data_IF_337832011832
#
_entry.id   IF_337832011832
#
_cell.length_a   1.000
_cell.length_b   1.000
_cell.length_c   1.000
_cell.angle_alpha   90.00
_cell.angle_beta   90.00
_cell.angle_gamma   90.00
#
_symmetry.space_group_name_H-M   'P 1'
#
loop_
_entity.id
_entity.type
_entity.pdbx_description
1 polymer ?
#
# COMPACT_ATOMS: atom_id res chain seq x y z
N UNK A 1 -15.41 -8.03 17.03
CA UNK A 1 -14.10 -7.40 16.69
C UNK A 1 -13.18 -7.43 17.94
N UNK A 2 -11.77 -7.28 17.06
CA UNK A 2 -10.36 -6.83 18.23
C UNK A 2 -10.38 -5.81 18.27
N UNK A 3 -9.75 -5.25 19.29
CA UNK A 3 -9.11 -4.04 20.08
C UNK A 3 -8.91 -3.28 18.92
N UNK A 4 -7.56 -3.92 18.49
CA UNK A 4 -6.94 -3.24 17.13
C UNK A 4 -7.89 -2.91 16.04
N UNK A 5 -8.84 -3.90 15.40
CA UNK A 5 -9.83 -3.13 14.26
C UNK A 5 -10.78 -2.14 14.76
N UNK A 6 -10.99 -1.77 16.39
CA UNK A 6 -11.38 -0.56 16.91
C UNK A 6 -10.17 0.53 16.74
N UNK A 7 -9.31 0.19 16.92
CA UNK A 7 -8.30 1.23 17.26
C UNK A 7 -7.74 2.00 15.57
N UNK A 8 -7.99 1.23 14.86
CA UNK A 8 -7.48 1.15 13.20
C UNK A 8 -8.41 2.26 12.90
N UNK A 9 -9.92 1.42 12.77
CA UNK A 9 -10.94 2.58 12.78
C UNK A 9 -11.13 3.91 13.25
N UNK A 10 -11.31 3.62 14.94
CA UNK A 10 -10.95 5.12 15.48
C UNK A 10 -10.51 6.42 14.92
N UNK A 11 -9.00 5.82 14.43
CA UNK A 11 -7.93 6.63 13.43
C UNK A 11 -8.28 7.53 12.25
N UNK A 12 -9.32 6.16 11.40
CA UNK A 12 -9.71 6.67 10.22
C UNK A 12 -8.74 6.00 9.21
N UNK A 13 -7.93 4.70 9.86
CA UNK A 13 -6.97 3.55 9.17
C UNK A 13 -7.54 2.72 7.83
N UNK A 14 -7.93 2.80 6.72
CA UNK A 14 -7.89 1.71 6.06
C UNK A 14 -6.76 1.05 5.23
N UNK A 15 -7.04 -0.24 4.66
CA UNK A 15 -5.99 -1.09 4.24
C UNK A 15 -6.44 -0.85 2.55
N UNK A 16 -5.62 -0.46 1.41
CA UNK A 16 -5.55 -0.69 0.38
C UNK A 16 -4.65 -1.59 -0.18
N UNK A 17 -5.36 -2.93 -1.53
CA UNK A 17 -5.03 -3.64 -1.66
C UNK A 17 -5.09 -3.42 -3.39
N UNK A 18 -3.97 -3.03 -4.34
CA UNK A 18 -3.78 -2.75 -5.91
C UNK A 18 -3.54 -4.18 -6.10
N UNK A 19 -4.24 -4.74 -7.25
CA UNK A 19 -4.26 -5.52 -8.07
C UNK A 19 -4.57 -5.80 -9.50
N UNK A 20 -3.86 -7.10 -9.76
CA UNK A 20 -3.70 -7.06 -11.46
C UNK A 20 -2.99 -8.40 -11.33
N UNK A 21 -3.86 -9.28 -12.07
CA UNK A 21 -3.63 -10.39 -12.78
C UNK A 21 -2.79 -11.78 -11.51
N UNK A 22 -3.71 -11.41 -9.96
CA UNK A 22 -3.07 -11.92 -9.41
C UNK A 22 -4.59 -13.30 -8.34
N UNK A 23 -4.57 -14.03 -9.47
CA UNK A 23 -5.82 -14.87 -9.14
C UNK A 23 -5.25 -16.20 -7.82
N UNK A 24 -4.15 -16.06 -7.96
CA UNK A 24 -3.85 -17.21 -6.78
C UNK A 24 -3.44 -17.17 -5.78
N UNK A 25 -2.99 -15.73 -5.40
CA UNK A 25 -3.04 -14.96 -3.88
C UNK A 25 -3.72 -14.10 -3.20
N UNK A 26 -4.59 -13.47 -4.19
CA UNK A 26 -5.63 -12.08 -3.87
C UNK A 26 -6.57 -12.69 -2.69
N UNK A 27 -6.91 -14.20 -2.92
CA UNK A 27 -8.44 -14.13 -2.25
C UNK A 27 -8.19 -14.52 -0.73
N UNK A 28 -6.32 -15.16 -0.58
CA UNK A 28 -5.94 -15.30 0.54
C UNK A 28 -5.09 -14.23 1.14
N UNK A 29 -4.47 -12.97 0.77
CA UNK A 29 -4.82 -12.22 1.07
C UNK A 29 -5.58 -11.33 1.93
N UNK A 30 -6.55 -11.09 0.80
CA UNK A 30 -7.58 -10.09 0.85
C UNK A 30 -8.23 -10.96 2.78
N UNK A 31 -8.51 -12.01 2.37
CA UNK A 31 -9.08 -12.80 3.62
C UNK A 31 -8.25 -12.68 5.37
N UNK A 32 -6.82 -12.72 5.33
CA UNK A 32 -6.06 -12.43 6.16
C UNK A 32 -5.68 -11.11 6.18
N UNK A 33 -5.96 -10.15 5.70
CA UNK A 33 -6.39 -8.88 5.94
C UNK A 33 -7.56 -8.36 6.80
N UNK A 34 -8.45 -8.87 6.23
CA UNK A 34 -9.88 -8.98 7.29
C UNK A 34 -9.66 -9.57 8.43
N UNK A 35 -8.73 -9.82 8.81
CA UNK A 35 -8.82 -10.41 10.14
C UNK A 35 -7.96 -9.70 11.25
N UNK A 36 -7.29 -7.94 10.35
CA UNK A 36 -6.73 -7.02 10.71
C UNK A 36 -7.40 -5.99 11.27
N UNK A 37 -7.63 -5.72 9.48
CA UNK A 37 -8.75 -4.31 9.38
C UNK A 37 -9.84 -5.33 8.99
N UNK A 38 -11.16 -3.82 9.29
CA UNK A 38 -12.49 -4.18 8.90
C UNK A 38 -12.47 -3.61 7.37
N UNK A 39 -11.65 -2.46 7.54
CA UNK A 39 -12.17 -1.27 6.29
C UNK A 39 -10.83 -1.56 5.17
N UNK A 40 -11.66 -2.52 4.17
CA UNK A 40 -10.46 -3.05 3.22
C UNK A 40 -10.75 -2.53 2.05
N UNK A 41 -10.03 -2.09 0.93
CA UNK A 41 -10.63 -1.43 -0.50
C UNK A 41 -9.63 -1.80 -1.54
N UNK A 42 -9.73 -3.15 -2.29
CA UNK A 42 -9.18 -3.62 -3.01
C UNK A 42 -9.53 -3.09 -4.26
N UNK A 43 -8.07 -2.78 -5.21
CA UNK A 43 -8.15 -2.15 -6.62
C UNK A 43 -7.91 -3.14 -7.79
N UNK A 44 -9.17 -3.19 -8.15
CA UNK A 44 -8.70 -3.95 -9.96
C UNK A 44 -8.21 -3.11 -10.94
N UNK A 45 -6.70 -3.59 -11.35
CA UNK A 45 -6.36 -2.39 -12.28
C UNK A 45 -6.63 -3.22 -13.49
N UNK A 46 -8.03 -3.44 -14.17
CA UNK A 46 -8.14 -3.76 -14.84
C UNK A 46 -7.75 -5.53 -15.45
N UNK A 47 -7.96 -6.39 -14.51
CA UNK A 47 -7.37 -7.90 -14.60
C UNK A 47 -8.53 -8.41 -15.52
N UNK A 48 -7.85 -9.91 -16.00
CA UNK A 48 -8.60 -10.41 -17.00
C UNK A 48 -7.94 -11.79 -16.85
N UNK A 49 -7.87 -12.04 -15.87
CA UNK A 49 -7.95 -13.61 -15.10
C UNK A 49 -9.32 -13.53 -14.37
N UNK A 50 -9.14 -14.30 -13.26
CA UNK A 50 -10.19 -14.75 -12.30
C UNK A 50 -10.36 -13.96 -11.25
N UNK A 51 -9.49 -13.06 -10.88
CA UNK A 51 -8.89 -11.98 -9.68
C UNK A 51 -10.54 -11.29 -9.80
N UNK A 52 -10.87 -11.11 -10.50
CA UNK A 52 -12.22 -10.39 -10.50
C UNK A 52 -12.74 -10.84 -9.94
N UNK A 53 -13.83 -12.07 -9.94
CA UNK A 53 -14.37 -13.12 -9.82
C UNK A 53 -14.19 -13.36 -8.53
N UNK A 54 -12.78 -13.67 -7.87
CA UNK A 54 -12.38 -14.18 -6.98
C UNK A 54 -12.96 -12.77 -5.63
N UNK A 55 -12.76 -11.55 -6.00
CA UNK A 55 -12.56 -10.27 -5.33
C UNK A 55 -14.41 -10.00 -5.17
N UNK A 56 -15.17 -10.67 -6.33
CA UNK A 56 -16.56 -10.45 -6.49
C UNK A 56 -17.32 -11.16 -5.17
N UNK A 57 -16.52 -12.40 -4.78
CA UNK A 57 -16.86 -13.85 -4.01
C UNK A 57 -16.85 -13.23 -2.21
N UNK A 58 -15.54 -12.16 -2.27
CA UNK A 58 -15.29 -11.49 -0.78
C UNK A 58 -16.34 -10.71 -0.25
N UNK A 59 -16.74 -11.33 0.83
CA UNK A 59 -17.92 -10.10 1.60
C UNK A 59 -17.08 -8.73 2.49
N UNK A 60 -17.74 -7.39 2.75
CA UNK A 60 -16.77 -6.83 3.51
C UNK A 60 -15.98 -5.80 3.11
N UNK A 61 -15.94 -5.87 1.72
CA UNK A 61 -14.68 -5.46 1.34
C UNK A 61 -15.43 -4.02 0.67
N UNK A 62 -14.39 -2.72 -0.15
CA UNK A 62 -14.80 -2.05 -0.81
C UNK A 62 -14.31 -2.39 -2.06
N UNK A 63 -14.49 -2.49 -3.17
CA UNK A 63 -13.98 -2.70 -4.39
C UNK A 63 -13.90 -1.70 -5.78
N UNK A 64 -12.57 -1.55 -5.91
CA UNK A 64 -12.88 0.17 -6.70
C UNK A 64 -12.06 -0.97 -8.16
N UNK A 65 -13.06 -0.81 -9.39
CA UNK A 65 -12.52 -1.60 -10.67
C UNK A 65 -12.37 -0.23 -12.19
N UNK A 66 -12.41 -0.77 -13.02
CA UNK A 66 -12.00 -0.05 -13.95
C UNK A 66 -11.49 -1.31 -15.43
N UNK A 67 -12.14 -1.25 -16.22
CA UNK A 67 -11.36 -2.22 -17.67
C UNK A 67 -10.16 -2.21 -18.43
N UNK A 68 -9.50 -1.05 -17.78
CA UNK A 68 -7.43 -1.14 -18.65
C UNK A 68 -6.86 -0.96 -17.66
N UNK A 69 -5.75 -1.46 -17.50
CA UNK A 69 -4.30 -1.64 -16.90
C UNK A 69 -3.95 -0.85 -17.22
N UNK A 70 -3.79 -0.19 -16.16
CA UNK A 70 -3.44 1.98 -15.85
C UNK A 70 -1.91 2.03 -14.98
N UNK A 71 -1.52 0.89 -14.28
CA UNK A 71 -0.20 0.17 -13.57
C UNK A 71 -0.45 1.20 -11.66
N UNK A 72 0.23 0.37 -11.09
CA UNK A 72 0.27 0.00 -10.05
C UNK A 72 -0.02 1.99 -9.47
N UNK A 73 0.61 2.81 -9.84
CA UNK A 73 0.71 4.06 -8.85
C UNK A 73 -0.86 4.80 -10.01
N UNK A 74 -1.32 4.24 -10.74
CA UNK A 74 -2.69 4.63 -11.11
C UNK A 74 -3.79 4.10 -9.73
N UNK A 75 -3.61 2.71 -9.57
CA UNK A 75 -4.42 2.31 -8.95
C UNK A 75 -4.16 2.76 -7.73
N UNK A 76 -3.22 3.12 -7.04
CA UNK A 76 -3.16 3.73 -5.35
C UNK A 76 -3.98 4.67 -5.57
N UNK A 77 -3.48 6.03 -6.77
CA UNK A 77 -4.32 6.88 -7.01
C UNK A 77 -5.73 6.92 -6.83
N UNK A 78 -6.50 5.55 -7.28
CA UNK A 78 -7.67 5.65 -6.99
C UNK A 78 -8.09 5.06 -5.66
N UNK A 79 -7.16 4.08 -5.51
CA UNK A 79 -7.58 3.93 -3.86
C UNK A 79 -7.74 4.99 -2.31
N UNK A 80 -6.84 5.55 -2.97
CA UNK A 80 -6.48 6.98 -2.41
C UNK A 80 -7.56 8.05 -2.37
N UNK A 81 -8.63 8.52 -3.77
CA UNK A 81 -9.34 8.96 -3.85
C UNK A 81 -10.20 8.18 -2.79
N UNK A 82 -10.58 6.74 -2.66
CA UNK A 82 -11.86 6.38 -2.58
C UNK A 82 -11.65 6.22 -1.24
N UNK A 83 -10.52 6.24 -0.34
CA UNK A 83 -10.33 6.41 1.47
C UNK A 83 -10.79 7.49 1.76
N UNK A 84 -10.34 8.68 0.88
CA UNK A 84 -10.48 10.22 1.12
C UNK A 84 -12.32 10.61 1.32
N UNK A 85 -12.73 9.67 0.27
CA UNK A 85 -14.47 9.73 -0.11
C UNK A 85 -14.97 8.97 1.32
N UNK A 86 -14.55 8.48 1.83
CA UNK A 86 -15.19 7.38 2.72
C UNK A 86 -14.58 7.93 4.08
N UNK A 87 -13.93 9.20 4.33
CA UNK A 87 -14.04 9.78 5.18
C UNK A 87 -12.53 9.13 6.18
N UNK A 88 -11.90 8.68 5.40
CA UNK A 88 -10.27 7.93 5.82
C UNK A 88 -9.07 8.88 5.92
N UNK A 89 -8.56 8.69 7.20
CA UNK A 89 -7.56 9.71 7.42
C UNK A 89 -6.27 9.72 6.91
N UNK A 90 -5.84 7.70 6.99
CA UNK A 90 -4.45 7.29 6.77
C UNK A 90 -5.06 6.35 5.85
N UNK A 91 -4.39 5.28 5.02
CA UNK A 91 -4.01 4.34 4.37
C UNK A 91 -2.73 3.47 4.90
N UNK A 92 -3.17 2.18 4.80
CA UNK A 92 -2.05 1.46 4.66
C UNK A 92 -2.03 0.48 3.44
N UNK A 93 -1.10 0.85 2.74
CA UNK A 93 -0.72 -0.44 1.11
C UNK A 93 -0.19 -1.26 1.20
N UNK A 94 -0.78 -2.56 0.53
CA UNK A 94 -0.20 -3.46 0.81
C UNK A 94 -0.64 -4.24 -0.28
N UNK A 95 0.52 -4.87 -1.14
CA UNK A 95 0.59 -5.52 -2.42
C UNK A 95 -0.24 -7.25 -1.97
N UNK A 96 -0.64 -7.56 -3.43
CA UNK A 96 -1.55 -8.44 -3.63
C UNK A 96 -1.03 -9.85 -4.01
N UNK A 97 0.67 -9.85 -3.74
CA UNK A 97 1.46 -10.89 -4.41
C UNK A 97 1.67 -12.43 -3.20
N UNK A 98 1.06 -11.21 -2.32
CA UNK A 98 1.46 -12.46 -0.55
C UNK A 98 2.81 -12.30 -0.10
N UNK A 99 3.43 -11.15 -0.78
CA UNK A 99 4.97 -11.34 -0.11
C UNK A 99 4.80 -10.51 1.10
N UNK A 100 3.90 -9.73 1.66
CA UNK A 100 3.61 -8.59 2.80
C UNK A 100 3.05 -9.56 3.55
N UNK A 101 2.99 -9.59 5.16
CA UNK A 101 2.38 -10.25 5.90
C UNK A 101 1.01 -9.31 6.86
N UNK A 102 -0.39 -9.69 6.51
CA UNK A 102 -1.10 -8.73 7.03
C UNK A 102 -0.98 -8.47 8.76
N UNK A 103 -0.59 -9.78 9.27
CA UNK A 103 -0.35 -9.82 10.61
C UNK A 103 0.85 -8.66 11.49
N UNK A 104 1.30 -7.64 10.41
CA UNK A 104 1.61 -6.58 10.59
C UNK A 104 1.43 -5.27 10.87
N UNK A 105 -0.23 -5.29 10.52
CA UNK A 105 -0.75 -4.00 10.70
C UNK A 105 -0.84 -3.39 11.72
N UNK A 106 -1.29 -4.30 12.84
CA UNK A 106 -0.91 -3.35 14.08
C UNK A 106 0.31 -3.01 14.32
N UNK A 107 1.35 -2.95 13.79
CA UNK A 107 2.33 -2.41 14.01
C UNK A 107 2.82 -1.13 13.13
N UNK A 108 1.71 -0.64 12.15
CA UNK A 108 1.51 0.38 11.58
C UNK A 108 0.84 1.45 12.35
N UNK A 109 0.23 0.77 13.34
CA UNK A 109 -0.75 1.40 14.06
C UNK A 109 -0.15 2.21 15.42
N UNK A 110 0.45 1.23 16.03
CA UNK A 110 1.56 1.75 16.65
C UNK A 110 2.56 2.68 16.51
N UNK A 111 3.16 2.89 15.33
CA UNK A 111 3.93 3.67 14.66
C UNK A 111 3.01 4.99 14.66
N UNK A 112 2.36 4.92 13.84
CA UNK A 112 1.15 6.06 14.13
C UNK A 112 0.66 6.51 14.88
N UNK A 113 0.53 6.12 16.35
CA UNK A 113 0.16 6.40 17.46
C UNK A 113 1.56 7.31 17.84
N UNK A 114 2.79 6.92 17.51
CA UNK A 114 3.75 7.32 18.03
C UNK A 114 4.16 8.99 17.04
N UNK A 115 4.05 8.31 15.72
CA UNK A 115 4.23 9.62 15.19
C UNK A 115 2.83 9.79 14.12
N UNK A 116 2.39 11.14 14.81
CA UNK A 116 1.29 11.18 13.82
C UNK A 116 1.51 11.96 12.37
N UNK A 117 0.78 11.59 11.70
CA UNK A 117 0.68 12.92 10.41
C UNK A 117 2.05 12.04 9.77
N UNK A 118 3.08 11.09 10.03
CA UNK A 118 4.42 10.90 9.42
C UNK A 118 3.96 9.35 8.08
N UNK A 119 4.23 9.28 7.20
CA UNK A 119 4.41 8.75 6.16
C UNK A 119 5.58 6.81 6.65
N UNK A 120 4.97 6.22 7.47
CA UNK A 120 5.44 4.78 7.69
C UNK A 120 5.81 3.90 6.62
N UNK A 121 6.68 3.28 6.69
CA UNK A 121 7.68 2.21 5.56
C UNK A 121 7.92 1.28 6.48
N UNK A 122 7.11 0.24 5.88
CA UNK A 122 7.34 -1.46 6.31
C UNK A 122 8.68 -1.63 6.27
N UNK A 123 9.93 -1.88 6.47
CA UNK A 123 10.75 -1.93 5.90
C UNK A 123 10.90 -3.75 6.02
N UNK A 124 11.73 -4.63 5.12
CA UNK A 124 11.69 -6.13 4.97
C UNK A 124 12.58 -5.98 5.84
N UNK A 125 13.49 -7.26 6.93
CA UNK A 125 14.11 -7.74 7.80
C UNK A 125 15.27 -7.63 6.48
N UNK A 126 16.24 -7.11 6.69
CA UNK A 126 18.09 -7.72 5.63
C UNK A 126 18.00 -9.07 5.88
N UNK A 127 17.94 -9.87 7.10
CA UNK A 127 18.85 -11.15 6.99
C UNK A 127 17.71 -12.38 6.64
N UNK A 128 18.10 -13.38 5.60
CA UNK A 128 17.60 -14.65 5.22
C UNK A 128 16.81 -14.75 4.09
N UNK A 129 16.81 -13.37 3.21
CA UNK A 129 16.20 -13.97 2.11
C UNK A 129 17.21 -13.63 0.74
N UNK A 130 17.19 -14.94 0.26
CA UNK A 130 17.76 -14.80 -1.14
C UNK A 130 17.34 -13.70 -2.01
N UNK A 131 17.53 -12.53 -1.94
CA UNK A 131 17.00 -11.74 -3.04
C UNK A 131 18.21 -12.07 -4.41
N UNK A 132 17.53 -11.60 -5.80
CA UNK A 132 17.90 -11.78 -6.92
C UNK A 132 19.08 -10.52 -6.95
N UNK A 133 20.26 -10.61 -7.74
CA UNK A 133 21.09 -9.60 -7.75
C UNK A 133 20.53 -8.56 -8.39
N UNK A 134 19.37 -8.58 -8.77
CA UNK A 134 18.60 -7.41 -9.84
C UNK A 134 17.94 -6.50 -9.06
N UNK A 135 17.32 -7.38 -8.09
CA UNK A 135 16.46 -6.80 -7.06
C UNK A 135 17.33 -5.91 -6.02
N UNK A 136 18.62 -6.26 -5.64
CA UNK A 136 19.47 -5.81 -4.79
C UNK A 136 19.84 -3.82 -5.44
N UNK A 137 20.76 -4.68 -6.14
CA UNK A 137 20.86 -3.04 -7.58
C UNK A 137 20.36 -2.27 -7.63
N UNK A 138 18.49 -2.42 -8.11
CA UNK A 138 17.31 -1.63 -8.00
C UNK A 138 17.24 -0.99 -7.17
N UNK A 139 17.26 -1.89 -5.85
CA UNK A 139 16.58 -0.67 -4.50
C UNK A 139 17.70 0.30 -4.12
N UNK A 140 19.45 -0.32 -4.19
CA UNK A 140 20.36 0.61 -3.91
C UNK A 140 20.48 1.69 -5.03
N UNK A 141 20.09 1.65 -6.00
CA UNK A 141 19.38 2.78 -7.05
C UNK A 141 18.40 3.68 -7.00
N UNK A 142 17.67 3.05 -6.16
CA UNK A 142 15.95 3.66 -5.81
C UNK A 142 16.41 4.89 -4.44
N UNK A 143 17.33 3.75 -3.48
CA UNK A 143 18.14 5.00 -2.76
C UNK A 143 18.76 5.57 -2.74
N UNK A 144 19.45 5.62 -3.53
CA UNK A 144 20.59 6.89 -3.84
C UNK A 144 19.82 7.84 -4.35
N UNK A 145 18.69 7.69 -5.17
CA UNK A 145 18.07 8.88 -5.87
C UNK A 145 17.47 9.85 -4.83
N UNK A 146 16.62 8.41 -3.77
CA UNK A 146 16.15 9.33 -2.94
C UNK A 146 17.03 10.12 -1.90
N UNK A 147 17.33 9.45 -1.82
CA UNK A 147 18.65 10.52 -0.78
C UNK A 147 19.22 11.49 -1.48
N UNK A 148 19.32 11.69 -2.63
CA UNK A 148 19.97 12.81 -3.48
C UNK A 148 19.12 13.95 -3.72
N UNK A 149 17.77 13.50 -3.45
CA UNK A 149 16.65 14.55 -3.86
C UNK A 149 16.28 14.65 -2.44
N UNK A 150 16.14 14.52 -1.64
CA UNK A 150 15.63 14.72 -0.06
C UNK A 150 16.50 14.52 1.14
N UNK A 151 17.57 14.41 0.76
CA UNK A 151 18.95 14.12 2.03
C UNK A 151 18.26 12.96 3.00
N UNK A 152 17.61 12.19 2.92
CA UNK A 152 17.05 11.18 3.66
C UNK A 152 17.65 9.84 3.44
N UNK A 153 17.81 9.16 4.24
CA UNK A 153 18.51 7.58 3.77
C UNK A 153 17.12 6.62 4.09
N UNK A 154 16.97 6.01 3.79
CA UNK A 154 15.90 5.03 3.83
C UNK A 154 16.43 3.66 3.55
N UNK A 155 16.39 2.69 4.58
CA UNK A 155 16.75 0.82 4.12
C UNK A 155 16.20 0.53 3.14
N UNK A 156 14.53 0.83 2.44
CA UNK A 156 14.10 -0.16 1.28
C UNK A 156 13.16 1.14 0.68
N UNK A 157 13.30 1.18 -0.16
CA UNK A 157 12.15 1.79 -1.25
C UNK A 157 11.33 1.92 -1.74
N UNK A 158 11.42 0.47 -2.11
CA UNK A 158 10.73 -0.36 -2.98
C UNK A 158 9.39 -1.30 -2.13
N UNK A 159 9.29 -0.87 -1.06
CA UNK A 159 8.46 -1.88 0.11
C UNK A 159 7.02 -1.52 -0.84
N UNK A 160 5.97 -1.75 -1.06
CA UNK A 160 4.45 -1.80 -1.27
C UNK A 160 3.96 -1.22 -0.06
N UNK A 161 4.69 -2.30 1.37
CA UNK A 161 3.94 -2.10 2.49
C UNK A 161 4.34 -0.06 3.44
N UNK A 162 3.48 0.51 3.02
CA UNK A 162 3.51 1.73 3.71
C UNK A 162 2.10 2.19 4.40
N UNK A 163 2.34 3.09 5.18
CA UNK A 163 0.70 3.92 6.22
C UNK A 163 1.24 5.50 5.47
N UNK A 164 0.37 6.13 4.49
CA UNK A 164 0.16 6.82 4.39
C UNK A 164 -1.15 8.09 4.72
N UNK A 165 -0.24 9.28 5.60
CA UNK A 165 -1.64 10.47 5.80
C UNK A 165 -2.05 10.62 4.45
N UNK A 166 -3.13 10.77 4.01
CA UNK A 166 -4.10 10.89 2.92
C UNK A 166 -4.36 12.21 3.06
N UNK A 167 -4.26 13.21 3.85
CA UNK A 167 -4.42 14.89 3.87
C UNK A 167 -3.11 15.06 3.63
N UNK A 168 -2.45 14.77 3.42
CA UNK A 168 -1.10 15.35 2.60
C UNK A 168 -0.70 14.65 1.25
N UNK A 169 -1.75 13.78 0.74
CA UNK A 169 -1.92 13.49 -0.68
C UNK A 169 -3.41 14.26 -0.95
N UNK A 170 -3.64 14.89 -0.80
CA UNK A 170 -4.49 16.04 -1.22
C UNK A 170 -4.16 17.14 -2.54
N UNK A 171 -4.58 16.71 -3.52
CA UNK A 171 -4.67 17.72 -4.81
C UNK A 171 -3.04 16.81 -5.76
N UNK A 172 -2.30 15.86 -4.83
CA UNK A 172 -1.12 14.74 -5.57
C UNK A 172 -1.51 14.88 -6.80
N UNK A 173 -0.85 14.90 -7.72
CA UNK A 173 -0.83 14.46 -9.24
C UNK A 173 0.68 13.86 -9.35
N UNK A 174 0.75 12.29 -9.41
CA UNK A 174 1.76 11.77 -10.08
C UNK A 174 2.31 11.55 -11.32
N UNK A 175 3.57 12.20 -11.50
CA UNK A 175 3.73 12.66 -12.84
C UNK A 175 4.06 11.09 -13.89
N UNK A 176 3.84 9.71 -13.15
CA UNK A 176 4.16 8.35 -13.65
C UNK A 176 2.71 7.72 -12.79
N UNK A 177 3.04 6.64 -13.68
CA UNK A 177 1.38 5.43 -13.43
C UNK A 177 1.90 4.33 -12.71
N UNK A 178 3.24 4.26 -13.00
CA UNK A 178 3.75 2.62 -12.57
C UNK A 178 4.48 2.78 -11.29
N UNK A 179 5.74 1.77 -11.03
CA UNK A 179 6.12 1.71 -10.25
C UNK A 179 7.09 2.53 -9.80
N UNK A 180 7.64 3.61 -10.61
CA UNK A 180 8.33 4.74 -10.45
C UNK A 180 7.25 5.65 -9.03
N UNK A 181 5.96 5.66 -9.49
CA UNK A 181 4.86 6.38 -8.94
C UNK A 181 5.20 6.26 -7.19
N UNK A 182 5.72 4.93 -6.63
CA UNK A 182 5.60 4.77 -5.14
C UNK A 182 6.94 5.58 -4.83
N UNK A 183 8.54 5.71 -5.58
CA UNK A 183 9.17 6.50 -4.95
C UNK A 183 8.97 7.78 -5.19
N UNK A 184 8.09 8.50 -6.36
CA UNK A 184 7.71 9.91 -6.09
C UNK A 184 6.93 10.24 -5.00
N UNK A 185 5.96 9.46 -4.58
CA UNK A 185 5.02 9.48 -3.27
C UNK A 185 6.01 9.48 -2.06
N UNK A 186 6.94 8.81 -1.86
CA UNK A 186 7.81 8.85 -0.98
C UNK A 186 8.80 10.11 -0.79
N UNK A 187 9.04 10.78 -1.99
CA UNK A 187 9.91 11.85 -2.36
C UNK A 187 8.84 13.26 -2.08
N UNK A 188 7.74 12.59 -2.29
CA UNK A 188 6.60 14.52 -1.83
C UNK A 188 5.99 14.39 -0.83
N UNK A 189 6.12 12.58 0.13
CA UNK A 189 6.00 12.69 1.32
C UNK A 189 6.96 13.46 1.86
N UNK A 190 7.93 13.17 1.72
CA UNK A 190 9.44 13.31 2.57
C UNK A 190 9.48 15.15 2.32
N UNK A 191 8.69 16.04 1.54
CA UNK A 191 8.97 17.14 1.28
C UNK A 191 7.88 18.34 2.36
N UNK A 192 6.62 17.51 2.70
CA UNK A 192 6.02 18.14 3.45
C UNK A 192 5.46 17.51 4.90
#
# INVERSE_FOLDING_TARGET
MTNEKRLLRARGICVIIPTFNNEKTIGEVVKETLCFCDDVIVVNDGCTDSTAQIIGEIDNITVVAYSQNRGKGYALQQGFRKALSMGFAYAITLDADGQHKPEDIPLFLKANQEHPGALIIGARPLQGVERSKGSDFANQFSNFWFFVQTGKRLEDTQTGYRLYPLHKLHGLSLLTNRYEAELELVVFASWH
#
